data_IF_278282267492
#
_entry.id   IF_278282267492
#
_cell.length_a   1.000
_cell.length_b   1.000
_cell.length_c   1.000
_cell.angle_alpha   90.00
_cell.angle_beta   90.00
_cell.angle_gamma   90.00
#
_symmetry.space_group_name_H-M   'P 1'
#
loop_
_entity.id
_entity.type
_entity.pdbx_description
1 polymer ?
#
# COMPACT_ATOMS: atom_id res chain seq x y z
N UNK A 1 3.54 0.24 -13.21
CA UNK A 1 2.27 -0.10 -11.99
C UNK A 1 2.06 -1.60 -11.95
N UNK A 2 2.06 -1.96 -13.15
CA UNK A 2 1.79 -3.53 -12.71
C UNK A 2 2.49 -4.34 -12.26
N UNK A 3 3.86 -4.08 -12.30
CA UNK A 3 5.00 -5.14 -11.64
C UNK A 3 5.10 -4.77 -10.30
N UNK A 4 4.75 -3.72 -9.81
CA UNK A 4 4.85 -4.07 -8.01
C UNK A 4 3.25 -4.84 -7.78
N UNK A 5 2.66 -4.31 -8.59
CA UNK A 5 1.36 -5.09 -7.87
C UNK A 5 1.16 -6.98 -8.36
N UNK A 6 1.98 -6.99 -8.74
CA UNK A 6 2.44 -8.68 -9.22
C UNK A 6 3.10 -8.88 -7.90
N UNK A 7 4.46 -8.39 -7.76
CA UNK A 7 4.82 -8.63 -6.82
C UNK A 7 4.25 -8.44 -5.47
N UNK A 8 3.35 -7.91 -4.97
CA UNK A 8 2.80 -8.29 -4.00
C UNK A 8 1.60 -9.29 -3.78
N UNK A 9 1.01 -9.87 -5.04
CA UNK A 9 -0.09 -10.98 -5.20
C UNK A 9 1.18 -12.17 -5.11
N UNK A 10 2.22 -12.15 -5.35
CA UNK A 10 3.13 -13.32 -5.39
C UNK A 10 3.40 -13.26 -4.41
N UNK A 11 3.76 -12.76 -3.32
CA UNK A 11 4.30 -12.43 -1.49
C UNK A 11 3.46 -12.65 -0.65
N UNK A 12 2.06 -12.03 -1.20
CA UNK A 12 0.87 -11.69 -0.06
C UNK A 12 -0.21 -13.23 0.15
N UNK A 13 0.19 -13.29 -1.13
CA UNK A 13 -1.10 -14.87 -1.82
C UNK A 13 -2.61 -14.28 -1.13
N UNK A 14 -3.05 -13.26 -1.35
CA UNK A 14 -4.39 -13.02 -0.90
C UNK A 14 -5.39 -14.10 -1.49
N UNK A 15 -6.37 -13.99 -0.46
CA UNK A 15 -7.51 -14.74 -0.39
C UNK A 15 -8.69 -13.94 -2.17
N UNK A 16 -9.08 -14.95 -2.35
CA UNK A 16 -10.08 -14.49 -3.64
C UNK A 16 -11.27 -13.84 -3.28
N UNK A 17 -11.48 -12.57 -3.67
CA UNK A 17 -12.21 -11.19 -3.63
C UNK A 17 -11.77 -10.23 -3.01
N UNK A 18 -10.53 -10.25 -2.46
CA UNK A 18 -9.50 -8.85 -2.09
C UNK A 18 -9.87 -8.13 -3.08
N UNK A 19 -10.07 -6.73 -2.64
CA UNK A 19 -10.73 -5.73 -2.81
C UNK A 19 -9.35 -4.81 -3.17
N UNK A 20 -8.81 -4.48 -4.71
CA UNK A 20 -7.69 -3.43 -5.14
C UNK A 20 -8.70 -2.14 -5.38
N UNK A 21 -8.37 -1.01 -4.52
CA UNK A 21 -8.92 0.21 -4.44
C UNK A 21 -8.01 1.07 -5.68
N UNK A 22 -8.44 1.85 -6.14
CA UNK A 22 -6.86 2.89 -7.27
C UNK A 22 -7.85 4.01 -7.09
N UNK A 23 -7.19 4.89 -8.23
CA UNK A 23 -8.02 5.64 -8.65
C UNK A 23 -8.17 5.60 -10.34
N UNK A 24 -8.86 6.67 -10.59
CA UNK A 24 -9.36 6.22 -12.35
C UNK A 24 -8.27 6.39 -12.94
N UNK A 25 -7.16 6.36 -12.85
CA UNK A 25 -5.88 6.69 -13.71
C UNK A 25 -6.14 6.03 -14.95
N UNK A 26 -5.40 5.70 -16.18
CA UNK A 26 -5.14 5.44 -17.24
C UNK A 26 -4.96 4.21 -17.06
N UNK A 27 -3.58 3.41 -16.51
CA UNK A 27 -3.07 2.46 -16.14
C UNK A 27 -4.09 1.67 -15.54
N UNK A 28 -4.74 1.67 -14.45
CA UNK A 28 -5.89 1.19 -13.74
C UNK A 28 -6.71 0.76 -14.41
N UNK A 29 -7.64 1.50 -15.26
CA UNK A 29 -8.44 0.82 -16.26
C UNK A 29 -8.11 0.39 -17.75
N UNK A 30 -6.41 0.37 -17.99
CA UNK A 30 -6.33 -0.84 -18.83
C UNK A 30 -6.60 -2.57 -19.24
N UNK A 31 -6.60 -2.77 -20.25
CA UNK A 31 -6.95 -4.46 -20.41
C UNK A 31 -6.43 -5.08 -19.39
N UNK A 32 -4.93 -5.05 -19.68
CA UNK A 32 -3.60 -5.92 -19.09
C UNK A 32 -3.85 -5.73 -17.53
N UNK A 33 -4.64 -4.53 -17.03
CA UNK A 33 -4.74 -4.65 -15.44
C UNK A 33 -5.75 -5.12 -14.88
N UNK A 34 -7.11 -4.97 -15.93
CA UNK A 34 -8.09 -5.75 -15.58
C UNK A 34 -8.04 -7.14 -15.61
N UNK A 35 -7.52 -7.88 -16.90
CA UNK A 35 -7.21 -8.95 -16.87
C UNK A 35 -6.35 -9.75 -15.91
N UNK A 36 -5.40 -8.89 -15.36
CA UNK A 36 -3.98 -9.15 -14.12
C UNK A 36 -5.56 -9.58 -12.70
N UNK A 37 -6.06 -8.59 -12.89
CA UNK A 37 -7.02 -8.64 -11.43
C UNK A 37 -8.04 -10.14 -11.57
N UNK A 38 -8.87 -10.11 -12.68
CA UNK A 38 -9.77 -11.03 -12.81
C UNK A 38 -8.85 -12.49 -13.01
N UNK A 39 -7.65 -12.54 -13.60
CA UNK A 39 -7.02 -13.86 -13.51
C UNK A 39 -6.56 -14.37 -11.88
N UNK A 40 -6.19 -13.06 -10.95
CA UNK A 40 -5.88 -13.55 -9.87
C UNK A 40 -7.02 -13.12 -8.58
N UNK A 41 -8.87 -13.34 -9.12
CA UNK A 41 -9.90 -13.15 -8.67
C UNK A 41 -9.81 -11.95 -7.50
N UNK A 42 -9.12 -11.12 -7.78
CA UNK A 42 -9.28 -9.41 -6.75
C UNK A 42 -10.33 -8.80 -7.89
N UNK A 43 -11.24 -8.25 -7.03
CA UNK A 43 -11.77 -7.11 -7.32
C UNK A 43 -11.64 -5.64 -7.34
N UNK A 44 -11.31 -5.45 -8.60
CA UNK A 44 -11.42 -3.88 -8.98
C UNK A 44 -12.34 -2.70 -7.88
N UNK A 45 -11.71 -1.69 -6.91
CA UNK A 45 -12.70 -0.58 -6.62
C UNK A 45 -12.20 0.63 -7.28
N UNK A 46 -12.65 1.48 -8.00
CA UNK A 46 -12.33 2.86 -7.87
C UNK A 46 -12.61 3.94 -7.19
N UNK A 47 -11.99 4.87 -7.00
CA UNK A 47 -12.31 6.43 -6.43
C UNK A 47 -13.51 6.92 -7.44
N UNK A 48 -14.67 7.48 -6.39
CA UNK A 48 -15.74 8.16 -6.93
C UNK A 48 -15.03 9.72 -7.62
N UNK A 49 -16.07 10.26 -9.11
CA UNK A 49 -15.75 11.68 -9.12
C UNK A 49 -16.25 12.34 -7.77
N UNK A 50 -16.94 12.52 -6.87
CA UNK A 50 -17.26 13.01 -6.14
C UNK A 50 -16.54 13.08 -4.66
N UNK A 51 -15.71 11.88 -4.22
CA UNK A 51 -15.48 11.67 -3.03
C UNK A 51 -13.45 10.98 -3.10
N UNK A 52 -13.34 11.27 -4.01
CA UNK A 52 -11.45 10.96 -4.45
C UNK A 52 -10.90 11.45 -3.29
N UNK A 53 -11.18 12.46 -2.51
CA UNK A 53 -10.02 12.95 -1.53
C UNK A 53 -10.17 12.10 0.00
N UNK A 54 -11.78 11.56 0.50
CA UNK A 54 -11.77 10.76 1.39
C UNK A 54 -11.30 9.46 1.21
N UNK A 55 -11.82 8.93 -0.14
CA UNK A 55 -11.48 7.92 -0.57
C UNK A 55 -10.16 6.98 -0.70
N UNK A 56 -8.91 8.11 -0.84
CA UNK A 56 -8.04 7.78 -0.75
C UNK A 56 -6.46 8.11 0.49
N UNK A 57 -7.51 8.63 1.14
CA UNK A 57 -7.14 9.15 2.34
C UNK A 57 -5.84 8.49 3.18
N UNK A 58 -5.93 6.84 3.14
CA UNK A 58 -5.22 6.39 4.09
C UNK A 58 -3.98 6.11 3.27
N UNK A 59 -3.60 6.06 1.67
CA UNK A 59 -2.74 6.02 0.87
C UNK A 59 -1.85 7.89 0.92
N UNK A 60 -2.67 9.16 1.17
CA UNK A 60 -2.07 10.20 1.22
C UNK A 60 -1.54 10.13 2.67
N UNK A 61 -1.95 9.48 4.02
CA UNK A 61 -1.65 9.34 5.23
C UNK A 61 -0.25 8.52 4.91
N UNK A 62 0.10 7.28 4.59
CA UNK A 62 0.93 6.52 4.07
C UNK A 62 2.27 7.53 3.92
N UNK A 63 1.86 8.58 2.53
CA UNK A 63 3.09 8.90 2.12
C UNK A 63 3.37 10.18 2.82
N UNK A 64 2.17 11.15 3.27
CA UNK A 64 2.87 12.22 4.91
C UNK A 64 3.32 11.83 5.38
N UNK A 65 3.00 10.06 6.24
CA UNK A 65 4.03 9.81 6.92
C UNK A 65 5.69 9.31 6.12
N UNK A 66 5.91 8.90 5.19
CA UNK A 66 7.08 8.48 4.62
C UNK A 66 7.93 9.64 4.73
N UNK A 67 7.58 10.67 4.01
CA UNK A 67 8.12 11.86 3.67
C UNK A 67 8.65 12.69 4.99
N UNK A 68 7.60 12.67 6.28
CA UNK A 68 8.23 13.50 7.41
C UNK A 68 8.83 12.28 8.53
N UNK A 69 8.62 11.47 8.17
CA UNK A 69 9.34 10.57 9.35
C UNK A 69 10.87 9.72 8.44
N UNK A 70 10.80 9.82 7.28
CA UNK A 70 12.05 9.09 6.73
C UNK A 70 12.81 10.22 5.70
N UNK A 71 11.72 10.42 4.25
CA UNK A 71 12.62 11.20 3.57
C UNK A 71 13.35 12.62 4.09
N UNK A 72 12.24 13.79 4.99
CA UNK A 72 12.89 14.56 5.40
C UNK A 72 13.83 14.40 6.27
N UNK A 73 14.08 13.55 6.48
CA UNK A 73 15.52 13.38 7.90
C UNK A 73 16.33 13.05 7.06
N UNK A 74 16.56 12.90 5.91
CA UNK A 74 17.51 12.37 5.27
C UNK A 74 17.89 13.15 3.76
N UNK A 75 19.11 12.70 3.52
CA UNK A 75 20.00 13.65 2.34
C UNK A 75 19.95 13.07 1.32
N UNK A 76 19.18 12.44 0.32
CA UNK A 76 18.81 11.23 -0.67
C UNK A 76 19.59 11.87 -1.84
N UNK A 77 20.81 10.72 -2.39
CA UNK A 77 21.91 11.18 -3.10
C UNK A 77 21.51 10.19 -4.37
N UNK A 78 20.92 9.30 -4.39
CA UNK A 78 20.72 8.68 -5.23
C UNK A 78 19.40 7.66 -5.62
N UNK A 79 19.19 6.80 -6.17
CA UNK A 79 17.89 6.02 -6.35
C UNK A 79 18.32 4.56 -5.17
N UNK A 80 19.74 4.15 -5.23
CA UNK A 80 19.68 2.95 -4.66
C UNK A 80 19.72 3.25 -2.50
N UNK A 81 20.43 4.84 -2.23
CA UNK A 81 20.79 5.27 -1.07
C UNK A 81 18.55 5.38 -1.03
N UNK A 82 17.72 5.74 -1.58
CA UNK A 82 16.41 6.05 -1.62
C UNK A 82 15.80 4.47 -1.44
N UNK A 83 16.02 4.02 -2.06
CA UNK A 83 15.31 2.38 -2.33
C UNK A 83 15.74 2.09 -0.68
N UNK A 84 17.01 2.04 -0.14
CA UNK A 84 17.44 1.45 1.11
C UNK A 84 16.62 1.97 2.23
N UNK A 85 16.57 3.12 2.21
CA UNK A 85 16.23 3.89 3.12
C UNK A 85 14.44 4.04 3.42
N UNK A 86 13.61 3.48 2.23
CA UNK A 86 12.21 3.54 2.01
C UNK A 86 12.22 1.98 2.46
N UNK A 87 13.07 0.97 2.34
CA UNK A 87 12.57 -0.40 2.35
C UNK A 87 12.61 -0.14 4.20
N UNK A 88 13.91 0.35 4.63
CA UNK A 88 14.03 0.25 6.06
C UNK A 88 12.97 0.74 6.78
N UNK A 89 12.50 1.84 6.57
CA UNK A 89 11.63 2.50 7.21
C UNK A 89 10.39 1.85 6.95
N UNK A 90 10.07 1.03 5.83
CA UNK A 90 8.49 0.61 5.50
C UNK A 90 8.74 -1.05 6.50
N UNK A 91 9.71 -1.77 6.20
CA UNK A 91 9.68 -2.58 6.59
C UNK A 91 10.39 -2.99 8.16
N UNK A 92 11.18 -2.52 8.70
CA UNK A 92 11.90 -2.16 10.23
C UNK A 92 10.92 -1.14 11.24
N UNK A 93 10.42 -0.72 10.49
CA UNK A 93 9.63 0.64 11.41
C UNK A 93 8.18 0.73 10.97
N UNK A 94 7.98 1.08 10.18
CA UNK A 94 6.20 1.09 9.65
C UNK A 94 5.23 0.55 10.28
N UNK A 95 5.71 -0.93 9.74
CA UNK A 95 4.44 -2.55 9.49
C UNK A 95 5.18 -2.89 10.94
N UNK A 96 6.22 -2.79 11.41
CA UNK A 96 6.74 -3.33 12.68
C UNK A 96 6.37 -3.09 14.13
N UNK A 97 6.54 -1.76 13.81
CA UNK A 97 6.97 -0.91 15.45
C UNK A 97 5.99 0.41 15.35
N UNK A 98 5.84 1.26 14.60
CA UNK A 98 4.74 2.42 13.74
C UNK A 98 3.89 2.06 14.83
N UNK A 99 2.88 2.64 15.91
CA UNK A 99 1.45 2.52 16.28
C UNK A 99 0.35 3.37 15.38
N UNK A 100 -0.43 2.99 14.90
CA UNK A 100 -1.36 3.64 14.55
C UNK A 100 -2.85 3.65 14.98
N UNK A 101 -3.47 5.17 15.23
CA UNK A 101 -4.93 5.18 15.91
C UNK A 101 -5.71 4.52 15.90
N UNK A 102 -5.84 4.43 13.77
CA UNK A 102 -6.95 3.89 12.95
C UNK A 102 -7.11 2.18 13.22
N UNK A 103 -6.39 1.10 14.21
CA UNK A 103 -5.94 0.05 14.45
C UNK A 103 -5.88 -0.05 15.30
N UNK A 104 -5.73 0.53 16.86
CA UNK A 104 -5.92 0.30 18.25
C UNK A 104 -4.62 0.83 18.66
N UNK A 105 -3.84 1.51 17.98
CA UNK A 105 -3.00 2.00 18.42
C UNK A 105 -1.78 0.57 18.13
N UNK A 106 -1.92 -0.51 17.53
CA UNK A 106 -1.13 -1.55 16.71
C UNK A 106 -0.40 -1.16 16.02
N UNK A 107 1.06 -1.85 15.66
CA UNK A 107 1.38 -1.81 14.42
C UNK A 107 0.71 -2.73 12.98
N UNK A 108 0.84 -2.10 11.75
CA UNK A 108 0.48 -2.62 10.85
C UNK A 108 0.40 -4.41 11.16
N UNK A 109 1.61 -4.97 11.14
CA UNK A 109 2.34 -6.61 11.36
C UNK A 109 0.87 -6.92 12.97
N UNK A 110 1.34 -5.95 13.55
CA UNK A 110 0.74 -6.65 14.82
C UNK A 110 -1.19 -6.82 14.89
N UNK A 111 -1.49 -5.81 14.43
CA UNK A 111 -3.23 -5.46 13.78
C UNK A 111 -3.51 -6.91 13.05
N UNK A 112 -2.42 -7.03 11.47
CA UNK A 112 -3.13 -8.20 10.88
C UNK A 112 -2.56 -9.93 11.65
N UNK A 113 -1.32 -9.93 12.72
CA UNK A 113 -1.67 -11.02 13.25
C UNK A 113 -2.64 -11.36 14.07
N UNK A 114 -3.76 -10.22 14.70
CA UNK A 114 -4.61 -10.51 15.62
C UNK A 114 -5.91 -11.07 14.71
N UNK A 115 -5.87 -10.16 13.47
CA UNK A 115 -6.73 -10.43 12.54
C UNK A 115 -7.32 -11.96 12.67
N UNK A 116 -5.69 -12.51 11.88
CA UNK A 116 -5.62 -14.00 11.48
C UNK A 116 -5.47 -15.09 12.47
N UNK A 117 -5.48 -14.19 13.98
CA UNK A 117 -5.42 -16.04 15.37
C UNK A 117 -7.18 -15.34 15.09
N UNK A 118 -7.86 -14.63 14.86
CA UNK A 118 -9.55 -14.48 15.66
C UNK A 118 -10.21 -15.36 14.94
#
# INVERSE_FOLDING_TARGET
>A
MLKPLKKAVKIRKPEPGLIIHSDKGAQMRSSKYREFLSDNLLIPSYTSLNHSCDENAAQESFHASLKKECLYQHTVRNYIEAYSLIYNYIENFYNGKRIHSSIDYLSPCAYESMIKNA
#
